data_IF_852789559551
#
_entry.id   IF_852789559551
#
_cell.length_a   1.000
_cell.length_b   1.000
_cell.length_c   1.000
_cell.angle_alpha   90.00
_cell.angle_beta   90.00
_cell.angle_gamma   90.00
#
_symmetry.space_group_name_H-M   'P 1'
#
loop_
_entity.id
_entity.type
_entity.pdbx_description
1 polymer ?
#
# COMPACT_ATOMS: atom_id res chain seq x y z
N UNK A 1 -3.24 -12.53 2.67
CA UNK A 1 -1.99 -12.01 2.39
C UNK A 1 -0.90 -12.30 2.78
N UNK A 2 0.01 -12.67 2.03
CA UNK A 2 1.41 -13.25 2.51
C UNK A 2 2.67 -12.27 2.06
N UNK A 3 3.25 -11.61 2.61
CA UNK A 3 4.38 -10.73 2.36
C UNK A 3 5.68 -12.19 1.98
N UNK A 4 6.18 -11.74 1.07
CA UNK A 4 7.31 -12.48 0.77
C UNK A 4 8.58 -11.65 0.91
N UNK A 5 10.14 -12.28 0.06
CA UNK A 5 11.19 -11.53 0.44
C UNK A 5 10.69 -9.38 0.17
N UNK A 6 10.53 -9.53 -0.79
CA UNK A 6 10.17 -8.26 -1.96
C UNK A 6 9.13 -7.74 -1.49
N UNK A 7 8.22 -7.78 -0.41
CA UNK A 7 6.40 -7.58 0.03
C UNK A 7 5.62 -8.68 -0.49
N UNK A 8 4.34 -7.81 -0.77
CA UNK A 8 3.00 -8.97 -1.02
C UNK A 8 3.10 -9.15 -2.82
N UNK A 9 2.34 -9.96 -3.31
CA UNK A 9 2.00 -10.40 -4.79
C UNK A 9 1.15 -10.41 -4.62
N UNK A 10 -0.19 -10.91 -5.46
CA UNK A 10 -1.71 -11.12 -5.60
C UNK A 10 -2.02 -11.11 -6.66
N UNK A 11 -3.49 -11.86 -7.71
CA UNK A 11 -3.65 -11.35 -8.22
C UNK A 11 -5.00 -10.46 -8.42
N UNK A 12 -4.94 -9.34 -9.73
CA UNK A 12 -5.87 -8.03 -9.55
C UNK A 12 -7.76 -9.01 -9.22
N UNK A 13 -8.04 -8.45 -8.50
CA UNK A 13 -9.41 -8.54 -8.28
C UNK A 13 -9.91 -9.83 -7.34
N UNK A 14 -8.55 -10.76 -7.42
CA UNK A 14 -9.25 -11.83 -6.16
C UNK A 14 -8.29 -11.92 -4.93
N UNK A 15 -6.73 -11.80 -4.77
CA UNK A 15 -6.47 -11.15 -3.79
C UNK A 15 -5.73 -9.77 -3.66
N UNK A 16 -5.45 -9.61 -5.08
CA UNK A 16 -4.83 -8.17 -4.53
C UNK A 16 -6.25 -7.24 -5.37
N UNK A 17 -6.54 -6.70 -4.02
CA UNK A 17 -7.92 -5.83 -4.38
C UNK A 17 -7.35 -4.53 -3.69
N UNK A 18 -8.93 -3.74 -3.70
CA UNK A 18 -9.15 -2.42 -2.87
C UNK A 18 -8.66 -2.02 -1.60
N UNK A 19 -8.91 -3.47 -0.74
CA UNK A 19 -9.79 -3.57 0.77
C UNK A 19 -7.94 -4.01 1.22
N UNK A 20 -7.44 -5.16 0.23
CA UNK A 20 -6.11 -5.50 1.01
C UNK A 20 -5.19 -5.16 0.88
N UNK A 21 -5.15 -4.04 -0.32
CA UNK A 21 -3.59 -2.98 -0.73
C UNK A 21 -4.20 -2.08 0.59
N UNK A 22 -5.39 -1.55 1.07
CA UNK A 22 -5.50 -0.29 2.43
C UNK A 22 -4.69 -1.53 3.60
N UNK A 23 -5.76 -2.69 3.64
CA UNK A 23 -5.13 -3.45 4.87
C UNK A 23 -3.58 -3.43 5.03
N UNK A 24 -2.71 -3.92 3.58
CA UNK A 24 -1.31 -3.49 3.87
C UNK A 24 -0.89 -2.27 4.09
N UNK A 25 -1.30 -1.38 3.23
CA UNK A 25 -0.81 -0.10 3.70
C UNK A 25 -0.98 0.37 5.40
N UNK A 26 -2.11 0.20 6.20
CA UNK A 26 -2.46 0.82 7.22
C UNK A 26 -1.20 0.10 8.21
N UNK A 27 -0.88 -1.40 8.08
CA UNK A 27 0.65 -1.43 8.57
C UNK A 27 1.62 -1.16 7.85
N UNK A 28 1.83 -0.72 7.36
CA UNK A 28 2.85 0.32 6.37
C UNK A 28 3.10 1.71 7.39
N UNK A 29 1.68 2.12 7.25
CA UNK A 29 1.41 3.63 8.21
C UNK A 29 1.99 3.53 9.65
N UNK A 30 1.21 2.11 10.72
CA UNK A 30 1.76 2.13 11.63
C UNK A 30 3.25 2.03 11.83
N UNK A 31 3.67 1.46 10.89
CA UNK A 31 5.64 1.10 11.20
C UNK A 31 5.64 2.35 10.58
N UNK A 32 5.62 3.31 9.50
CA UNK A 32 6.31 4.78 9.71
C UNK A 32 6.05 5.47 10.31
N UNK A 33 4.66 5.62 11.17
CA UNK A 33 4.72 6.61 12.54
C UNK A 33 5.18 6.38 13.75
N UNK A 34 5.93 5.13 14.03
CA UNK A 34 6.86 4.55 14.74
C UNK A 34 8.08 5.20 14.42
N UNK A 35 8.57 5.55 13.34
CA UNK A 35 10.13 6.54 12.92
C UNK A 35 10.18 7.84 13.44
N UNK A 36 10.86 8.53 13.68
CA UNK A 36 11.32 9.93 13.56
C UNK A 36 10.76 10.91 12.04
N UNK A 37 10.36 11.98 12.03
CA UNK A 37 10.13 12.32 10.79
C UNK A 37 9.56 11.21 9.36
N UNK A 38 8.06 10.60 9.73
CA UNK A 38 7.82 9.70 8.98
C UNK A 38 7.92 10.73 7.29
N UNK A 39 8.30 9.51 5.99
CA UNK A 39 7.79 10.27 5.33
C UNK A 39 7.76 8.89 3.92
N UNK A 40 7.05 9.07 2.98
CA UNK A 40 6.68 7.87 1.99
C UNK A 40 6.70 8.78 0.93
N UNK A 41 7.40 7.69 -0.41
CA UNK A 41 7.29 8.48 -2.17
C UNK A 41 6.87 6.70 -2.44
N UNK A 42 5.11 6.76 -3.12
CA UNK A 42 4.48 5.80 -3.87
C UNK A 42 4.95 5.97 -5.41
N UNK A 43 5.06 5.05 -5.83
CA UNK A 43 5.60 4.54 -7.00
C UNK A 43 4.47 3.77 -7.79
N UNK A 44 4.24 3.54 -8.73
CA UNK A 44 3.39 2.15 -9.66
C UNK A 44 3.65 2.32 -11.48
N UNK A 45 3.30 1.33 -11.44
CA UNK A 45 3.86 1.16 -13.23
C UNK A 45 2.30 1.23 -13.75
N UNK A 46 2.58 0.54 -15.41
CA UNK A 46 1.63 0.60 -16.20
C UNK A 46 0.50 -1.05 -16.08
N UNK A 47 0.45 -1.71 -14.64
CA UNK A 47 -0.36 -2.52 -15.09
C UNK A 47 -2.00 -1.93 -14.36
N UNK A 48 -3.30 -2.53 -14.97
CA UNK A 48 -4.45 -2.60 -14.94
C UNK A 48 -4.74 -1.73 -13.29
N UNK A 49 -5.08 -0.89 -13.29
CA UNK A 49 -5.55 -0.05 -11.96
C UNK A 49 -4.64 0.76 -10.96
N UNK A 50 -2.77 0.58 -11.59
CA UNK A 50 -2.02 0.57 -10.93
C UNK A 50 -1.96 1.94 -10.03
N UNK A 51 -2.47 3.15 -10.85
CA UNK A 51 -2.84 4.38 -10.36
C UNK A 51 -4.19 4.22 -9.43
N UNK A 52 -4.80 3.44 -9.82
CA UNK A 52 -5.81 3.97 -8.64
C UNK A 52 -5.14 3.19 -7.63
N UNK A 53 -4.73 2.14 -7.47
CA UNK A 53 -4.21 1.77 -6.15
C UNK A 53 -3.16 2.60 -5.47
N UNK A 54 -2.59 3.57 -6.11
CA UNK A 54 -1.71 4.14 -6.00
C UNK A 54 -2.47 5.08 -4.93
N UNK A 55 -3.23 5.55 -5.76
CA UNK A 55 -4.10 6.74 -5.10
C UNK A 55 -5.00 6.42 -3.64
N UNK A 56 -5.50 5.01 -3.65
CA UNK A 56 -5.88 4.07 -2.23
C UNK A 56 -4.48 4.01 -0.85
N UNK A 57 -3.46 3.79 -1.63
CA UNK A 57 -2.13 4.00 -0.55
C UNK A 57 -2.02 5.59 -0.03
N UNK A 58 -1.80 6.19 -1.01
CA UNK A 58 -1.46 7.40 -0.97
C UNK A 58 -2.88 8.44 0.13
N UNK A 59 -3.84 7.94 -0.02
CA UNK A 59 -5.45 8.27 0.87
C UNK A 59 -5.22 7.74 2.36
N UNK A 60 -4.56 6.40 2.26
CA UNK A 60 -4.40 5.65 3.36
C UNK A 60 -3.29 6.58 4.41
N UNK A 61 -2.09 6.60 3.74
CA UNK A 61 -1.09 6.93 4.49
C UNK A 61 -1.52 8.73 4.99
N UNK A 62 -2.02 9.36 4.03
CA UNK A 62 -2.47 10.41 4.80
C UNK A 62 -3.16 10.89 5.58
N UNK A 63 -4.31 9.65 5.86
CA UNK A 63 -4.84 9.78 6.87
C UNK A 63 -4.31 9.22 8.20
N UNK A 64 -2.80 8.45 7.88
CA UNK A 64 -2.41 8.14 9.04
C UNK A 64 -1.27 9.20 9.96
N UNK A 65 -1.06 10.68 9.45
CA UNK A 65 0.14 11.74 9.52
C UNK A 65 0.64 11.99 8.28
#
# INVERSE_FOLDING_TARGET
MTFGTDGWRGIIADDFTYESVRIATQGIAQYLTSRPNPSAIIGYDTRFASDLFAREVAQVLAANG
#
